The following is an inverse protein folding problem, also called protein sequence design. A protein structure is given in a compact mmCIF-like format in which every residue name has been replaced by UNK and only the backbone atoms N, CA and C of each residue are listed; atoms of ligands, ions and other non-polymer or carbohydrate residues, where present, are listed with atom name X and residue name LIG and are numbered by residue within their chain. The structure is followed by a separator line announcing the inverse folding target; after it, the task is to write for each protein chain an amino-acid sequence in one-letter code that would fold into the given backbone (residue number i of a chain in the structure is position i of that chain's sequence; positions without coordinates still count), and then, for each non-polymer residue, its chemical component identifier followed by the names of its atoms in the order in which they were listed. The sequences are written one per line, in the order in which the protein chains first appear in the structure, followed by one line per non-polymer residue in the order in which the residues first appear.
data_IF_130925147859
#
_entry.id   IF_130925147859
#
_cell.length_a   1.000
_cell.length_b   1.000
_cell.length_c   1.000
_cell.angle_alpha   90.00
_cell.angle_beta   90.00
_cell.angle_gamma   90.00
#
_symmetry.space_group_name_H-M   'P 1'
#
loop_
_entity.id
_entity.type
_entity.pdbx_description
1 polymer ?
#
# COMPACT_ATOMS: atom_id res chain seq x y z
N UNK A 1 -4.10 17.54 7.86
CA UNK A 1 -4.30 16.25 6.83
C UNK A 1 -5.44 15.56 8.08
N UNK A 2 -6.22 15.20 7.56
CA UNK A 2 -7.16 14.06 8.07
C UNK A 2 -6.80 13.12 7.66
N UNK A 3 -6.46 11.85 8.97
CA UNK A 3 -6.73 10.47 8.85
C UNK A 3 -7.92 9.92 8.21
N UNK A 4 -7.61 9.57 7.36
CA UNK A 4 -8.73 8.42 6.41
C UNK A 4 -8.35 7.23 6.85
N UNK A 5 -9.72 6.82 7.89
CA UNK A 5 -9.88 5.55 8.12
C UNK A 5 -10.58 4.72 7.35
N UNK A 6 -10.55 3.40 7.12
CA UNK A 6 -11.59 2.53 6.28
C UNK A 6 -10.74 2.05 5.14
N UNK A 7 -10.71 1.29 3.74
CA UNK A 7 -10.57 -0.08 2.99
C UNK A 7 -9.74 0.77 1.91
N UNK A 8 -8.58 0.60 1.75
CA UNK A 8 -7.75 1.16 0.72
C UNK A 8 -8.54 1.02 -0.66
N UNK A 9 -9.03 2.04 -1.41
CA UNK A 9 -9.56 1.94 -2.56
C UNK A 9 -8.35 1.77 -3.68
N UNK A 10 -7.93 0.91 -4.45
CA UNK A 10 -7.29 0.46 -5.21
C UNK A 10 -7.74 1.57 -6.33
N UNK A 11 -6.90 1.77 -7.23
CA UNK A 11 -7.34 2.49 -8.56
C UNK A 11 -6.32 2.22 -9.90
N UNK A 12 -6.32 1.63 -10.85
CA UNK A 12 -6.30 1.17 -11.84
C UNK A 12 -5.38 2.71 -12.91
N UNK A 13 -5.95 3.47 -12.82
CA UNK A 13 -5.37 4.69 -13.44
C UNK A 13 -3.86 5.15 -12.82
N UNK A 14 -3.66 5.43 -11.12
CA UNK A 14 -2.91 5.47 -10.55
C UNK A 14 -2.04 4.41 -10.71
N UNK A 15 -2.20 3.30 -11.01
CA UNK A 15 -1.09 1.90 -10.77
C UNK A 15 -0.47 1.84 -11.65
N UNK A 16 -0.72 2.14 -13.03
CA UNK A 16 -0.32 2.34 -14.20
C UNK A 16 0.83 3.49 -14.61
N UNK A 17 -0.15 5.14 -14.38
CA UNK A 17 0.63 5.91 -14.09
C UNK A 17 2.34 6.21 -13.44
N UNK A 18 2.07 5.04 -11.79
CA UNK A 18 3.26 4.56 -11.29
C UNK A 18 4.34 3.98 -11.83
N UNK A 19 3.51 3.54 -12.79
CA UNK A 19 5.10 2.57 -13.40
C UNK A 19 5.30 2.71 -14.96
N UNK A 20 4.49 3.79 -14.99
CA UNK A 20 4.86 4.54 -16.35
C UNK A 20 5.54 6.30 -16.70
N UNK A 21 5.96 6.63 -15.57
CA UNK A 21 5.76 7.49 -15.07
C UNK A 21 7.42 7.87 -15.39
N UNK A 22 7.66 9.41 -15.70
CA UNK A 22 8.96 9.47 -16.22
C UNK A 22 10.38 9.58 -14.74
N UNK A 23 9.44 10.59 -13.83
CA UNK A 23 10.27 10.98 -12.73
C UNK A 23 10.22 9.51 -11.73
N UNK A 24 9.87 8.41 -12.10
CA UNK A 24 10.32 7.20 -11.26
C UNK A 24 11.41 6.37 -11.77
N UNK A 25 11.24 6.66 -12.88
CA UNK A 25 12.84 5.59 -14.08
C UNK A 25 14.08 6.94 -13.73
N UNK A 26 13.78 8.16 -13.84
CA UNK A 26 15.03 8.89 -13.58
C UNK A 26 15.44 9.30 -12.03
N UNK A 27 14.30 8.61 -11.06
CA UNK A 27 15.08 8.78 -9.46
C UNK A 27 15.49 7.58 -9.50
N UNK A 28 15.32 5.87 -9.93
CA UNK A 28 15.92 5.10 -10.02
C UNK A 28 16.90 4.57 -10.38
N UNK A 29 17.21 5.56 -11.72
CA UNK A 29 18.05 5.50 -12.75
C UNK A 29 19.43 6.40 -12.05
N UNK A 30 18.97 6.87 -11.90
CA UNK A 30 20.48 8.32 -11.44
C UNK A 30 20.89 8.01 -10.10
N UNK A 31 20.53 7.18 -9.26
CA UNK A 31 20.41 6.88 -8.02
C UNK A 31 20.64 8.18 -6.57
N UNK A 32 19.53 8.79 -7.26
CA UNK A 32 19.53 10.04 -6.33
C UNK A 32 18.31 10.12 -5.34
N UNK A 33 17.95 8.41 -4.85
CA UNK A 33 17.42 8.14 -3.75
C UNK A 33 17.59 8.29 -2.67
N UNK A 34 17.01 9.11 -1.49
CA UNK A 34 16.69 8.58 -0.12
C UNK A 34 16.75 7.84 0.63
N UNK A 35 18.15 7.55 1.80
CA UNK A 35 18.20 6.55 2.37
C UNK A 35 17.06 5.91 2.59
N UNK A 36 16.53 4.98 3.14
CA UNK A 36 15.54 4.49 4.18
C UNK A 36 16.13 5.23 5.60
N UNK A 37 14.97 5.32 6.05
CA UNK A 37 14.63 5.91 7.23
C UNK A 37 14.54 7.81 6.95
N UNK A 38 15.51 8.15 6.31
CA UNK A 38 15.31 9.81 5.56
C UNK A 38 13.77 10.54 5.72
N UNK A 39 12.57 9.62 5.56
CA UNK A 39 11.66 10.26 5.87
C UNK A 39 11.25 11.60 7.07
N UNK A 40 11.29 11.16 8.01
CA UNK A 40 11.39 12.15 9.27
C UNK A 40 12.27 13.08 9.06
N UNK A 41 13.77 13.31 8.48
CA UNK A 41 14.10 14.61 8.49
C UNK A 41 13.70 15.28 6.73
N UNK A 42 13.32 15.01 5.94
CA UNK A 42 12.85 15.52 5.03
C UNK A 42 11.47 16.12 5.54
N UNK A 43 10.51 15.07 5.78
CA UNK A 43 9.07 15.38 6.11
C UNK A 43 8.34 14.61 7.36
N UNK A 44 8.59 14.97 8.75
CA UNK A 44 8.11 14.66 9.49
C UNK A 44 6.85 13.95 9.98
N UNK A 45 5.77 15.33 9.55
CA UNK A 45 4.37 15.25 9.05
C UNK A 45 4.21 14.12 8.30
N UNK A 46 4.69 14.09 7.17
CA UNK A 46 4.24 13.08 6.27
C UNK A 46 4.90 11.60 6.49
N UNK A 47 5.84 11.40 7.36
CA UNK A 47 6.68 10.49 7.52
C UNK A 47 4.66 9.82 9.25
N UNK A 48 4.65 10.83 9.79
CA UNK A 48 3.85 10.17 11.14
C UNK A 48 2.52 10.03 10.83
N UNK A 49 1.68 10.55 9.23
CA UNK A 49 0.78 10.09 8.88
C UNK A 49 0.43 8.83 8.23
N UNK A 50 1.88 8.72 7.45
CA UNK A 50 1.71 7.44 6.71
C UNK A 50 1.95 6.55 7.83
N UNK A 51 2.28 6.70 9.06
CA UNK A 51 2.66 5.29 10.09
C UNK A 51 1.10 5.26 10.68
N UNK A 52 0.83 5.83 10.71
CA UNK A 52 -0.62 6.13 11.65
C UNK A 52 -1.83 5.39 9.97
N UNK A 53 -1.46 6.10 9.14
CA UNK A 53 -2.35 5.74 7.85
C UNK A 53 -1.87 3.86 7.43
N UNK A 54 -0.86 3.36 7.96
CA UNK A 54 -0.50 1.94 7.66
C UNK A 54 -1.22 0.79 9.06
N UNK A 55 -1.27 1.57 10.28
CA UNK A 55 -1.96 0.95 11.33
C UNK A 55 -3.09 0.73 11.28
N UNK A 56 -3.76 1.75 10.63
CA UNK A 56 -5.22 2.23 10.72
C UNK A 56 -6.26 1.65 9.39
N UNK A 57 -5.55 1.29 8.54
CA UNK A 57 -6.17 0.93 7.30
C UNK A 57 -5.63 -0.52 6.76
N UNK A 58 -6.97 -1.34 6.82
CA UNK A 58 -6.71 -2.58 6.06
C UNK A 58 -6.65 -2.60 4.75
N UNK A 59 -5.95 -3.47 4.30
CA UNK A 59 -5.85 -3.60 2.69
C UNK A 59 -6.98 -4.58 2.38
N UNK A 60 -7.50 -4.21 1.04
CA UNK A 60 -8.92 -4.79 -0.04
C UNK A 60 -8.38 -6.12 -0.04
N UNK A 61 -7.70 -6.58 -0.07
CA UNK A 61 -7.45 -8.25 -0.38
C UNK A 61 -7.24 -9.19 0.90
N UNK A 62 -7.24 -8.76 2.22
CA UNK A 62 -7.44 -9.36 3.52
C UNK A 62 -8.53 -9.66 3.39
N UNK A 63 -10.18 -9.35 3.02
CA UNK A 63 -11.33 -9.79 3.35
C UNK A 63 -11.13 -10.74 1.88
N UNK A 64 -10.70 -10.52 0.95
CA UNK A 64 -10.82 -11.49 -0.75
C UNK A 64 -9.82 -12.96 0.01
N UNK A 65 -8.88 -13.16 0.37
CA UNK A 65 -7.94 -13.99 1.24
C UNK A 65 -8.80 -14.59 2.13
N UNK A 66 -9.33 -14.38 2.82
CA UNK A 66 -10.88 -14.46 4.05
C UNK A 66 -11.08 -15.57 3.86
N UNK A 67 -12.18 -14.78 2.40
CA UNK A 67 -13.41 -15.71 1.65
C UNK A 67 -12.83 -16.53 1.07
N UNK A 68 -11.67 -16.76 0.54
CA UNK A 68 -11.30 -17.62 -0.40
C UNK A 68 -10.54 -18.57 0.63
N UNK A 69 -10.00 -18.59 1.77
CA UNK A 69 -9.35 -19.35 2.82
C UNK A 69 -11.08 -20.52 3.52
N UNK A 70 -12.24 -19.55 3.81
CA UNK A 70 -13.42 -20.01 4.30
C UNK A 70 -14.19 -20.77 3.01
N UNK A 71 -13.86 -20.68 2.09
CA UNK A 71 -14.32 -21.51 1.31
C UNK A 71 -14.22 -22.35 0.69
N UNK A 72 -12.39 -22.51 0.90
CA UNK A 72 -11.50 -23.61 1.09
C UNK A 72 -11.51 -24.41 2.16
N UNK A 73 -11.94 -24.54 2.76
CA UNK A 73 -12.67 -24.70 4.64
C UNK A 73 -13.65 -26.07 4.15
N UNK A 74 -14.57 -24.84 3.40
CA UNK A 74 -16.11 -25.63 3.07
C UNK A 74 -15.96 -26.41 2.74
N UNK A 75 -15.17 -26.41 1.81
CA UNK A 75 -14.94 -27.60 0.43
C UNK A 75 -14.26 -29.01 0.91
N UNK A 76 -13.84 -28.72 2.27
CA UNK A 76 -12.79 -30.08 2.88
C UNK A 76 -13.79 -30.90 3.46
N UNK A 77 -14.86 -31.10 4.20
CA UNK A 77 -15.76 -31.50 4.87
C UNK A 77 -16.25 -32.99 3.64
N UNK A 78 -16.16 -32.95 2.33
CA UNK A 78 -16.71 -34.28 1.60
C UNK A 78 -16.04 -34.99 1.11
N UNK A 79 -14.90 -35.91 1.59
CA UNK A 79 -13.80 -36.91 1.26
C UNK A 79 -14.07 -38.04 2.61
#
# INVERSE_FOLDING_TARGET
MKVKFGIRRPSLRKRIAARTSWKRAVRHSLGIKAPPGWGWVTNPRRAAYNRLYRRTTAGCFSLFVLALVLAALATLPAL
#
